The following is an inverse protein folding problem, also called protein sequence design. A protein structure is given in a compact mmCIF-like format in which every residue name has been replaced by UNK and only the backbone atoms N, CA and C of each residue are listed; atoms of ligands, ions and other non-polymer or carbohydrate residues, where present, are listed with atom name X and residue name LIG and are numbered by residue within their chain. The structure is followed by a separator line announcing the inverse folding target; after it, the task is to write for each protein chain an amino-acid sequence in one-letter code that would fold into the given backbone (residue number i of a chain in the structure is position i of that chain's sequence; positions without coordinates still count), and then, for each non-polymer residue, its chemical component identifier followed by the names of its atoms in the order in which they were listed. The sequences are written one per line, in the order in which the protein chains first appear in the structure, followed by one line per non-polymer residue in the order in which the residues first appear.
data_IF_117819243800
#
_entry.id   IF_117819243800
#
_cell.length_a   1.000
_cell.length_b   1.000
_cell.length_c   1.000
_cell.angle_alpha   90.00
_cell.angle_beta   90.00
_cell.angle_gamma   90.00
#
_symmetry.space_group_name_H-M   'P 1'
#
loop_
_entity.id
_entity.type
_entity.pdbx_description
1 polymer ?
#
# COMPACT_ATOMS: atom_id res chain seq x y z
N UNK A 1 16.22 31.39 27.70
CA UNK A 1 15.86 32.69 27.05
C UNK A 1 16.77 33.41 26.03
N UNK A 2 16.37 33.44 24.62
CA UNK A 2 17.20 34.33 23.75
C UNK A 2 17.50 35.54 23.39
N UNK A 3 19.08 36.24 23.52
CA UNK A 3 18.42 37.49 23.13
C UNK A 3 18.69 37.75 21.61
N UNK A 4 17.18 38.82 21.54
CA UNK A 4 17.12 39.24 20.44
C UNK A 4 17.88 39.62 19.12
N UNK A 5 18.91 40.39 19.50
CA UNK A 5 19.90 40.88 18.52
C UNK A 5 21.11 39.90 17.87
N UNK A 6 21.07 39.34 19.04
CA UNK A 6 22.21 38.40 18.83
C UNK A 6 22.79 36.68 18.68
N UNK A 7 20.96 36.33 19.51
CA UNK A 7 20.88 34.95 19.42
C UNK A 7 21.49 34.03 20.57
N UNK A 8 22.37 34.34 21.33
CA UNK A 8 22.87 34.44 22.60
C UNK A 8 21.52 33.69 23.73
N UNK A 9 22.30 32.40 24.47
CA UNK A 9 21.58 32.01 25.77
C UNK A 9 21.21 32.83 26.49
N UNK A 10 20.47 33.20 27.14
CA UNK A 10 20.84 34.12 28.36
C UNK A 10 20.24 33.07 29.24
N UNK A 11 20.28 33.60 30.40
CA UNK A 11 20.13 33.40 31.93
C UNK A 11 18.78 33.71 32.29
N UNK A 12 18.12 33.32 33.10
CA UNK A 12 16.46 33.75 33.10
C UNK A 12 16.49 35.03 33.58
N UNK A 13 17.29 35.62 34.33
CA UNK A 13 17.06 36.53 35.27
C UNK A 13 18.64 37.84 34.53
N UNK A 14 19.35 37.42 33.05
CA UNK A 14 18.85 38.32 33.19
C UNK A 14 19.11 39.74 32.27
N UNK A 15 19.75 40.77 33.20
CA UNK A 15 18.50 42.49 32.75
C UNK A 15 19.14 42.79 31.30
N UNK A 16 20.25 42.31 30.55
CA UNK A 16 21.42 42.72 29.64
C UNK A 16 21.72 41.41 28.98
N UNK A 17 22.16 41.62 27.75
CA UNK A 17 22.73 40.76 26.93
C UNK A 17 24.67 40.95 27.26
N UNK A 18 25.13 39.25 27.69
CA UNK A 18 26.63 39.78 28.24
C UNK A 18 27.87 39.89 26.65
N UNK A 19 27.01 40.07 25.90
CA UNK A 19 27.32 39.93 24.38
C UNK A 19 27.72 40.81 23.79
N UNK A 20 26.67 41.44 23.63
CA UNK A 20 25.76 42.68 22.75
C UNK A 20 25.26 44.18 23.58
N UNK A 21 25.36 43.73 25.13
CA UNK A 21 24.91 44.93 25.93
C UNK A 21 23.23 45.04 25.58
N UNK A 22 22.37 44.23 25.10
CA UNK A 22 20.60 44.85 24.23
C UNK A 22 20.24 44.10 25.51
N UNK A 23 19.25 45.58 26.11
CA UNK A 23 18.72 45.29 27.04
C UNK A 23 17.87 44.20 27.29
N UNK A 24 17.33 43.22 27.86
CA UNK A 24 16.67 41.88 27.94
C UNK A 24 15.44 42.51 28.49
N UNK A 25 13.95 43.10 27.62
CA UNK A 25 12.99 43.17 28.14
C UNK A 25 11.94 42.13 28.80
N UNK A 26 11.85 42.44 30.30
CA UNK A 26 11.28 41.72 31.29
C UNK A 26 9.69 41.39 31.01
N UNK A 27 9.57 40.54 30.13
CA UNK A 27 8.15 40.19 29.97
C UNK A 27 7.36 39.49 31.28
N UNK A 28 6.79 40.73 32.09
CA UNK A 28 5.92 40.01 33.06
C UNK A 28 5.12 39.05 32.36
N UNK A 29 5.23 37.67 33.47
CA UNK A 29 3.99 36.92 32.86
C UNK A 29 2.73 37.04 33.09
N UNK A 30 2.72 38.05 32.37
CA UNK A 30 0.89 38.50 32.38
C UNK A 30 0.57 36.99 31.33
N UNK A 31 -0.33 36.57 31.77
CA UNK A 31 -0.95 35.14 30.99
C UNK A 31 -0.91 34.72 29.67
N UNK A 32 0.05 34.10 29.83
CA UNK A 32 -0.19 32.82 28.40
C UNK A 32 -1.53 32.28 28.61
N UNK A 33 -2.33 33.20 28.37
CA UNK A 33 -3.73 33.59 28.00
C UNK A 33 -3.70 32.45 26.59
N UNK A 34 -3.83 31.51 26.19
CA UNK A 34 -4.37 30.68 24.63
C UNK A 34 -4.37 31.64 24.01
N UNK A 35 -3.40 32.56 23.66
CA UNK A 35 -4.18 32.91 21.94
C UNK A 35 -5.12 32.67 21.88
N UNK A 36 -6.43 32.43 21.45
CA UNK A 36 -7.34 32.38 20.07
C UNK A 36 -7.23 33.69 19.16
N UNK A 37 -6.21 33.53 18.78
CA UNK A 37 -5.63 34.20 17.80
C UNK A 37 -6.47 33.78 16.54
N UNK A 38 -7.41 34.80 15.87
CA UNK A 38 -7.76 34.51 14.39
C UNK A 38 -7.15 33.64 13.51
N UNK A 39 -6.31 33.10 13.71
CA UNK A 39 -5.57 31.84 12.71
C UNK A 39 -5.60 30.60 13.35
N UNK A 40 -6.23 29.82 13.27
CA UNK A 40 -5.99 28.75 13.54
C UNK A 40 -4.53 27.93 13.08
N UNK A 41 -4.09 27.17 14.32
CA UNK A 41 -2.84 26.75 14.39
C UNK A 41 -2.66 25.54 13.07
N UNK A 42 -2.52 25.74 12.40
CA UNK A 42 -2.61 24.77 10.88
C UNK A 42 -1.37 23.87 11.12
N UNK A 43 -1.54 22.62 11.92
CA UNK A 43 -0.19 21.90 12.48
C UNK A 43 0.14 21.08 11.00
N UNK A 44 0.50 21.76 9.37
CA UNK A 44 1.12 21.39 8.26
C UNK A 44 2.23 20.32 8.62
N UNK A 45 1.54 19.27 8.72
CA UNK A 45 2.68 17.78 8.18
C UNK A 45 3.40 18.15 6.79
N UNK A 46 4.95 18.79 6.89
CA UNK A 46 5.51 19.56 5.72
C UNK A 46 6.01 18.15 5.01
N UNK A 47 6.06 17.06 5.63
CA UNK A 47 6.26 15.67 5.13
C UNK A 47 5.03 14.82 4.37
N UNK A 48 4.20 15.01 4.96
CA UNK A 48 3.20 14.38 4.41
C UNK A 48 2.58 15.12 2.65
N UNK A 49 2.47 16.24 2.87
CA UNK A 49 2.56 17.11 1.89
C UNK A 49 3.81 17.04 0.56
N UNK A 50 4.90 16.44 1.31
CA UNK A 50 5.92 16.97 0.42
C UNK A 50 5.50 15.17 -0.31
N UNK A 51 5.70 14.20 0.39
CA UNK A 51 4.96 12.80 -0.75
C UNK A 51 4.03 12.98 -1.17
N UNK A 52 3.09 13.39 -0.80
CA UNK A 52 1.62 13.56 -1.72
C UNK A 52 2.26 14.42 -3.02
N UNK A 53 2.96 15.07 -3.00
CA UNK A 53 3.45 15.83 -3.85
C UNK A 53 4.33 14.55 -5.09
N UNK A 54 5.49 13.96 -4.23
CA UNK A 54 5.72 13.09 -5.37
C UNK A 54 4.98 12.18 -5.68
N UNK A 55 4.13 11.16 -5.24
CA UNK A 55 3.20 10.59 -5.33
C UNK A 55 2.97 10.64 -6.50
N UNK A 56 2.04 11.99 -6.51
CA UNK A 56 1.44 12.42 -7.85
C UNK A 56 1.99 12.85 -9.01
N UNK A 57 3.36 13.53 -8.56
CA UNK A 57 4.01 13.30 -9.72
C UNK A 57 4.80 12.18 -10.56
N UNK A 58 4.92 11.08 -9.80
CA UNK A 58 5.48 9.52 -10.03
C UNK A 58 4.49 9.36 -10.80
N UNK A 59 2.88 9.50 -10.42
CA UNK A 59 1.60 8.88 -11.28
C UNK A 59 1.35 10.10 -12.30
N UNK A 60 1.84 11.00 -12.58
CA UNK A 60 1.37 11.58 -13.96
C UNK A 60 2.59 11.59 -14.88
N UNK A 61 3.73 11.44 -14.15
CA UNK A 61 4.35 11.02 -15.06
C UNK A 61 4.84 9.45 -16.17
N UNK A 62 4.22 8.65 -15.19
CA UNK A 62 3.72 7.10 -15.72
C UNK A 62 2.56 7.45 -16.61
N UNK A 63 1.73 7.59 -16.10
CA UNK A 63 0.52 7.93 -17.18
C UNK A 63 0.59 8.34 -18.43
N UNK A 64 1.51 9.89 -18.42
CA UNK A 64 2.07 10.61 -19.46
C UNK A 64 3.01 9.55 -20.74
N UNK A 65 3.62 9.00 -20.17
CA UNK A 65 4.18 7.68 -21.00
C UNK A 65 3.82 6.79 -21.25
N UNK A 66 2.43 6.18 -20.18
CA UNK A 66 1.21 5.11 -20.84
C UNK A 66 0.89 5.56 -22.32
N UNK A 67 0.21 6.85 -22.15
CA UNK A 67 -0.45 7.13 -23.15
C UNK A 67 0.28 7.36 -24.20
N UNK A 68 1.46 7.80 -24.54
CA UNK A 68 2.55 8.22 -25.80
C UNK A 68 2.71 6.88 -26.01
N UNK A 69 3.42 5.42 -24.99
CA UNK A 69 3.09 3.83 -25.65
C UNK A 69 1.68 3.78 -26.31
N UNK A 70 0.38 3.76 -25.78
CA UNK A 70 -0.60 3.49 -26.19
C UNK A 70 -0.98 3.70 -27.69
N UNK A 71 -0.53 5.28 -27.93
CA UNK A 71 -0.47 5.72 -29.17
C UNK A 71 0.30 5.26 -30.14
N UNK A 72 1.21 5.03 -29.63
CA UNK A 72 2.72 4.62 -30.38
C UNK A 72 1.99 3.39 -31.00
N UNK A 73 1.82 1.89 -30.02
CA UNK A 73 1.47 0.51 -30.13
C UNK A 73 0.26 0.97 -30.98
N UNK A 74 -0.80 1.78 -30.89
CA UNK A 74 -1.94 1.84 -31.50
C UNK A 74 -1.65 2.37 -32.98
N UNK A 75 -0.79 3.35 -33.50
CA UNK A 75 -0.57 3.91 -34.58
C UNK A 75 0.49 2.95 -35.80
N UNK A 76 1.00 2.42 -34.89
CA UNK A 76 1.68 0.95 -35.40
C UNK A 76 1.37 -0.22 -35.67
N UNK A 77 0.51 -0.50 -34.86
CA UNK A 77 -1.12 -1.71 -35.65
C UNK A 77 -1.71 -1.53 -36.86
N UNK A 78 -1.66 -0.41 -36.69
CA UNK A 78 -2.77 0.20 -37.88
C UNK A 78 -1.82 0.38 -39.14
N UNK A 79 -0.81 1.16 -39.27
CA UNK A 79 0.36 1.18 -40.21
C UNK A 79 0.48 0.17 -40.76
N UNK A 80 1.29 -0.75 -39.96
CA UNK A 80 1.95 -2.14 -40.53
C UNK A 80 0.76 -2.86 -40.87
N UNK A 81 -0.58 -3.39 -40.11
CA UNK A 81 -1.02 -4.60 -40.42
C UNK A 81 -2.61 -3.84 -40.82
N UNK A 82 -2.72 -2.83 -40.68
CA UNK A 82 -4.24 -2.35 -41.27
C UNK A 82 -5.72 -2.48 -40.25
N UNK A 83 -5.15 -3.30 -39.02
CA UNK A 83 -6.01 -3.53 -38.18
C UNK A 83 -5.73 -3.74 -36.51
N UNK A 84 -6.28 -3.82 -35.73
CA UNK A 84 -5.66 -4.09 -34.38
C UNK A 84 -5.22 -5.46 -34.28
N UNK A 85 -4.08 -5.66 -34.19
CA UNK A 85 -3.81 -6.72 -33.68
C UNK A 85 -2.93 -7.12 -32.75
N UNK A 86 -1.98 -7.45 -32.35
CA UNK A 86 -1.08 -7.44 -31.05
C UNK A 86 -1.05 -6.35 -30.31
N UNK A 87 -1.67 -5.05 -30.82
CA UNK A 87 -2.00 -4.00 -29.85
C UNK A 87 -3.10 -4.16 -28.82
N UNK A 88 -3.86 -5.29 -29.56
CA UNK A 88 -5.13 -6.08 -28.65
C UNK A 88 -4.82 -6.36 -27.23
N UNK A 89 -3.64 -6.79 -27.19
CA UNK A 89 -2.78 -7.72 -25.79
C UNK A 89 -2.05 -6.61 -24.78
N UNK A 90 -1.47 -5.56 -25.58
CA UNK A 90 -0.40 -4.21 -24.97
C UNK A 90 -1.61 -3.45 -24.55
N UNK A 91 -2.22 -3.22 -25.04
CA UNK A 91 -2.72 -1.57 -24.24
C UNK A 91 -3.83 -1.61 -23.09
N UNK A 92 -4.26 -3.34 -23.13
CA UNK A 92 -5.11 -3.09 -21.87
C UNK A 92 -3.77 -3.62 -20.58
N UNK A 93 -2.79 -4.78 -21.32
CA UNK A 93 -1.71 -4.77 -20.12
C UNK A 93 -1.24 -3.16 -19.31
N UNK A 94 -0.99 -1.73 -20.50
CA UNK A 94 -0.82 -0.53 -20.16
C UNK A 94 -1.56 -0.15 -18.84
N UNK A 95 -2.61 -0.47 -19.65
CA UNK A 95 -4.03 0.27 -18.18
C UNK A 95 -3.94 -0.54 -17.26
N UNK A 96 -3.78 -1.85 -17.13
CA UNK A 96 -3.70 -2.14 -16.21
C UNK A 96 -3.08 -2.25 -15.30
N UNK A 97 -1.54 -1.48 -15.90
CA UNK A 97 -0.24 -1.49 -14.43
C UNK A 97 -0.36 0.13 -14.42
N UNK A 98 -1.26 0.93 -15.06
CA UNK A 98 -1.69 2.40 -14.45
C UNK A 98 -2.46 2.26 -13.32
N UNK A 99 -3.86 1.24 -13.40
CA UNK A 99 -4.75 0.94 -12.35
C UNK A 99 -3.96 0.40 -11.00
N UNK A 100 -3.05 -0.45 -11.12
CA UNK A 100 -1.99 -1.00 -10.05
C UNK A 100 -1.13 -0.16 -9.16
N UNK A 101 -0.27 1.13 -10.15
CA UNK A 101 0.23 2.33 -9.86
C UNK A 101 -0.77 3.02 -8.95
N UNK A 102 -1.91 3.13 -9.21
CA UNK A 102 -2.83 4.24 -8.85
C UNK A 102 -3.37 3.54 -7.05
N UNK A 103 -3.57 2.19 -7.34
CA UNK A 103 -3.80 1.19 -5.61
C UNK A 103 -2.57 1.73 -4.89
N UNK A 104 -1.25 1.41 -5.39
CA UNK A 104 -0.26 1.36 -4.76
C UNK A 104 0.10 3.24 -4.10
N UNK A 105 -0.14 3.91 -5.06
CA UNK A 105 0.01 5.65 -4.69
C UNK A 105 -1.03 6.28 -4.35
N UNK A 106 -2.18 5.72 -4.10
CA UNK A 106 -3.17 6.02 -2.81
C UNK A 106 -3.64 5.27 -2.27
N UNK A 107 -3.43 6.01 -1.01
CA UNK A 107 -3.47 5.00 0.27
C UNK A 107 -5.36 4.78 1.04
N UNK A 108 -5.62 3.99 0.18
CA UNK A 108 -6.74 3.66 0.07
C UNK A 108 -6.78 3.00 0.96
N UNK A 109 -8.11 2.42 1.76
CA UNK A 109 -8.24 0.87 2.32
C UNK A 109 -7.87 -0.54 1.69
N UNK A 110 -7.37 -1.31 2.73
CA UNK A 110 -7.28 -2.68 1.81
C UNK A 110 -8.58 -2.97 1.52
N UNK A 111 -9.63 -3.16 1.86
CA UNK A 111 -10.44 -3.11 1.39
C UNK A 111 -11.01 -2.89 -0.23
N UNK A 112 -11.02 -1.36 -0.19
CA UNK A 112 -11.26 -0.89 -1.45
C UNK A 112 -10.44 -0.89 -2.58
N UNK A 113 -8.87 -0.99 -2.20
CA UNK A 113 -7.74 -1.53 -3.30
C UNK A 113 -8.17 -3.27 -3.48
N UNK A 114 -8.82 -4.00 -2.97
CA UNK A 114 -9.23 -5.23 -3.73
C UNK A 114 -10.48 -5.47 -4.41
N UNK A 115 -11.57 -4.07 -3.94
CA UNK A 115 -12.60 -4.04 -5.08
C UNK A 115 -12.14 -3.28 -6.54
N UNK A 116 -10.77 -2.62 -6.86
CA UNK A 116 -9.97 -2.29 -7.64
C UNK A 116 -9.25 -2.92 -8.37
N UNK A 117 -8.83 -3.86 -7.58
CA UNK A 117 -8.14 -5.21 -8.50
C UNK A 117 -8.76 -5.95 -8.68
N UNK A 118 -10.09 -6.42 -8.38
CA UNK A 118 -10.94 -7.00 -8.76
C UNK A 118 -11.85 -7.05 -9.91
N UNK A 119 -12.30 -5.53 -10.25
CA UNK A 119 -12.88 -4.69 -11.24
C UNK A 119 -11.77 -5.03 -12.61
N UNK A 120 -10.51 -4.62 -12.15
CA UNK A 120 -9.50 -4.22 -12.82
C UNK A 120 -8.98 -5.69 -13.72
N UNK A 121 -8.72 -6.69 -12.67
CA UNK A 121 -8.43 -8.05 -13.30
C UNK A 121 -9.26 -8.39 -14.32
N UNK A 122 -10.57 -8.66 -13.73
CA UNK A 122 -11.45 -9.33 -14.56
C UNK A 122 -11.88 -8.35 -16.28
N UNK A 123 -12.09 -7.21 -15.44
CA UNK A 123 -12.32 -6.37 -17.19
C UNK A 123 -10.69 -6.64 -18.15
N UNK A 124 -9.62 -6.49 -17.70
CA UNK A 124 -8.18 -7.14 -18.68
C UNK A 124 -8.51 -8.81 -19.03
N UNK A 125 -9.29 -9.73 -17.82
CA UNK A 125 -9.16 -11.10 -18.35
C UNK A 125 -10.31 -11.19 -19.40
N UNK A 126 -11.19 -10.56 -19.88
CA UNK A 126 -12.33 -10.65 -20.42
C UNK A 126 -11.74 -10.04 -21.39
N UNK A 127 -11.26 -8.91 -21.41
CA UNK A 127 -10.82 -8.08 -22.85
C UNK A 127 -9.74 -8.83 -23.94
N UNK A 128 -8.79 -9.65 -22.88
CA UNK A 128 -7.96 -10.74 -23.73
C UNK A 128 -8.33 -11.80 -24.06
N UNK A 129 -9.55 -12.40 -23.52
CA UNK A 129 -10.33 -13.62 -23.70
C UNK A 129 -11.16 -13.40 -24.83
N UNK A 130 -11.75 -12.26 -25.06
CA UNK A 130 -12.33 -11.84 -25.93
C UNK A 130 -11.89 -11.47 -27.60
N UNK A 131 -10.58 -10.93 -27.57
CA UNK A 131 -9.43 -10.91 -28.81
C UNK A 131 -9.52 -12.25 -29.25
N UNK A 132 -9.49 -13.27 -28.48
CA UNK A 132 -9.48 -14.91 -29.30
C UNK A 132 -10.57 -15.14 -30.07
N UNK A 133 -11.74 -14.24 -30.00
CA UNK A 133 -13.26 -15.11 -30.27
C UNK A 133 -13.55 -15.52 -29.80
N UNK A 134 -13.56 -15.76 -28.43
CA UNK A 134 -13.82 -16.89 -27.43
C UNK A 134 -13.94 -16.74 -26.33
N UNK A 135 -14.86 -16.35 -25.88
CA UNK A 135 -15.24 -16.23 -24.34
C UNK A 135 -14.77 -17.50 -23.58
N UNK A 136 -14.19 -18.04 -23.01
CA UNK A 136 -13.94 -19.45 -22.66
C UNK A 136 -12.81 -19.39 -21.43
N UNK A 137 -11.77 -19.33 -21.60
CA UNK A 137 -11.07 -19.57 -20.37
C UNK A 137 -11.38 -18.28 -19.59
N UNK A 138 -11.46 -17.30 -19.57
CA UNK A 138 -11.70 -16.06 -18.79
C UNK A 138 -12.36 -16.61 -17.64
N UNK A 139 -13.98 -16.71 -18.57
CA UNK A 139 -15.19 -17.33 -17.60
C UNK A 139 -14.99 -18.64 -16.78
N UNK A 140 -14.29 -19.69 -17.53
CA UNK A 140 -14.08 -20.98 -16.80
C UNK A 140 -13.04 -21.19 -15.90
N UNK A 141 -11.92 -20.50 -15.61
CA UNK A 141 -10.74 -20.06 -14.97
C UNK A 141 -10.60 -18.93 -14.37
N UNK A 142 -9.80 -18.03 -15.20
CA UNK A 142 -9.90 -16.61 -14.89
C UNK A 142 -10.57 -15.72 -13.68
N UNK A 143 -11.66 -15.78 -13.87
CA UNK A 143 -12.69 -15.26 -13.08
C UNK A 143 -12.81 -15.85 -12.16
N UNK A 144 -13.14 -17.41 -11.58
CA UNK A 144 -13.26 -17.91 -10.74
C UNK A 144 -11.27 -17.68 -9.96
N UNK A 145 -10.68 -17.42 -10.58
CA UNK A 145 -9.57 -17.35 -9.55
C UNK A 145 -9.22 -16.28 -9.14
N UNK A 146 -9.74 -14.94 -9.76
CA UNK A 146 -10.01 -13.83 -9.33
C UNK A 146 -10.42 -13.56 -8.46
N UNK A 147 -12.09 -14.44 -8.45
CA UNK A 147 -12.67 -14.14 -7.16
C UNK A 147 -12.06 -14.24 -6.04
N UNK A 148 -11.28 -16.03 -5.83
CA UNK A 148 -10.97 -16.59 -4.91
C UNK A 148 -9.62 -15.58 -4.43
N UNK A 149 -9.01 -15.40 -5.42
CA UNK A 149 -7.67 -14.35 -4.63
C UNK A 149 -8.27 -12.93 -3.80
N UNK A 150 -9.66 -12.69 -4.80
CA UNK A 150 -9.89 -11.26 -3.48
C UNK A 150 -11.04 -11.62 -2.71
N UNK A 151 -11.35 -12.67 -2.58
CA UNK A 151 -11.85 -12.93 -1.58
C UNK A 151 -11.27 -13.69 -0.12
N UNK A 152 -10.39 -14.03 -0.39
CA UNK A 152 -9.02 -14.61 0.33
C UNK A 152 -8.01 -13.31 0.84
N UNK A 153 -7.98 -12.31 0.02
CA UNK A 153 -7.57 -10.66 0.32
C UNK A 153 -8.95 -9.92 0.92
N UNK A 154 -9.68 -10.04 1.23
CA UNK A 154 -10.92 -9.37 1.76
C UNK A 154 -11.01 -10.11 2.97
N UNK A 155 -10.70 -11.21 3.46
CA UNK A 155 -10.78 -11.93 5.03
C UNK A 155 -9.13 -11.74 5.32
N UNK A 156 -8.06 -12.05 4.61
CA UNK A 156 -7.30 -11.11 5.53
C UNK A 156 -7.26 -9.47 5.40
N UNK A 157 -7.75 -8.62 5.00
CA UNK A 157 -7.76 -7.19 5.48
C UNK A 157 -8.66 -7.06 6.83
N UNK A 158 -9.77 -7.90 7.12
CA UNK A 158 -10.04 -8.25 8.06
C UNK A 158 -9.13 -8.54 9.33
N UNK A 159 -8.80 -9.51 9.08
CA UNK A 159 -7.36 -9.97 10.20
C UNK A 159 -6.71 -9.41 10.05
N UNK A 160 -5.95 -8.13 9.10
CA UNK A 160 -4.67 -7.11 9.41
C UNK A 160 -5.16 -5.96 10.21
N UNK A 161 -6.58 -5.59 9.75
CA UNK A 161 -7.17 -4.48 10.49
C UNK A 161 -7.20 -4.92 12.20
N UNK A 162 -7.18 -6.28 12.83
CA UNK A 162 -7.74 -6.51 13.94
C UNK A 162 -6.06 -6.97 14.64
N UNK A 163 -5.11 -7.41 13.61
CA UNK A 163 -4.15 -7.23 14.37
C UNK A 163 -2.32 -6.39 14.28
N UNK A 164 -2.78 -5.17 13.56
CA UNK A 164 -1.97 -4.14 12.82
C UNK A 164 -0.89 -4.04 13.66
N UNK A 165 -0.76 -3.95 15.18
CA UNK A 165 0.26 -4.38 16.24
C UNK A 165 1.13 -5.54 16.23
N UNK A 166 0.40 -6.40 15.49
CA UNK A 166 1.44 -8.18 15.64
C UNK A 166 1.52 -8.59 14.12
N UNK A 167 3.16 -7.90 13.64
CA UNK A 167 3.58 -8.18 12.69
C UNK A 167 3.53 -9.75 12.25
N UNK A 168 4.06 -10.66 13.11
CA UNK A 168 4.06 -11.93 13.47
C UNK A 168 3.00 -13.33 13.16
N UNK A 169 2.08 -12.36 13.77
CA UNK A 169 0.75 -12.81 13.75
C UNK A 169 0.18 -12.46 11.99
N UNK A 170 0.07 -11.56 11.75
CA UNK A 170 0.32 -11.08 10.19
C UNK A 170 0.64 -11.39 9.31
N UNK A 171 2.06 -12.20 9.58
CA UNK A 171 2.85 -12.62 8.92
C UNK A 171 2.58 -14.34 8.83
N UNK A 172 1.70 -15.00 10.02
CA UNK A 172 1.85 -16.38 9.95
C UNK A 172 0.19 -16.53 9.61
N UNK A 173 -0.96 -15.59 9.65
CA UNK A 173 -2.28 -15.75 8.64
C UNK A 173 -1.99 -15.52 7.45
N UNK A 174 -1.19 -14.04 6.70
CA UNK A 174 -0.41 -14.55 5.20
C UNK A 174 0.09 -15.36 4.67
N UNK A 175 0.74 -16.35 5.36
CA UNK A 175 1.45 -17.56 4.80
C UNK A 175 -0.10 -18.99 4.97
N UNK A 176 -0.89 -18.80 5.45
CA UNK A 176 -2.06 -19.67 5.80
C UNK A 176 -2.84 -19.46 4.72
N UNK A 177 -3.04 -18.03 4.35
CA UNK A 177 -4.03 -18.00 2.91
C UNK A 177 -3.59 -18.21 2.01
N UNK A 178 -1.86 -17.99 1.84
CA UNK A 178 -1.19 -18.44 0.77
C UNK A 178 -1.54 -20.12 0.09
N UNK A 179 -1.30 -20.93 1.11
CA UNK A 179 -1.31 -22.37 1.31
C UNK A 179 -2.51 -22.74 1.28
N UNK A 180 -3.38 -22.09 1.47
CA UNK A 180 -5.28 -22.25 0.88
C UNK A 180 -5.93 -21.66 -0.25
N UNK A 181 -4.78 -20.50 -0.90
CA UNK A 181 -5.39 -20.44 -2.29
C UNK A 181 -4.36 -21.19 -3.59
N UNK A 182 -3.40 -21.64 -2.78
CA UNK A 182 -2.62 -22.44 -3.74
C UNK A 182 -3.47 -23.90 -4.04
N UNK A 183 -4.13 -24.50 -3.05
CA UNK A 183 -5.03 -25.40 -2.81
C UNK A 183 -6.26 -25.28 -4.16
N UNK A 184 -7.05 -24.11 -3.79
CA UNK A 184 -8.25 -23.78 -4.50
C UNK A 184 -7.71 -23.45 -6.05
N UNK A 185 -6.34 -23.13 -6.26
CA UNK A 185 -6.09 -22.62 -8.02
C UNK A 185 -5.73 -23.63 -8.68
N UNK A 186 -5.01 -25.10 -7.63
CA UNK A 186 -5.24 -26.75 -8.38
C UNK A 186 -6.43 -26.76 -8.47
N UNK A 187 -7.51 -26.73 -7.87
CA UNK A 187 -8.48 -27.53 -7.59
C UNK A 187 -9.44 -26.54 -9.10
N UNK A 188 -9.33 -25.49 -9.01
CA UNK A 188 -10.13 -24.61 -10.21
C UNK A 188 -9.24 -24.93 -11.46
N UNK A 189 -7.90 -25.32 -11.55
CA UNK A 189 -7.34 -25.13 -12.94
C UNK A 189 -7.56 -26.73 -13.21
N UNK A 190 -7.21 -27.66 -12.53
CA UNK A 190 -7.35 -29.04 -12.81
C UNK A 190 -8.12 -30.01 -12.20
N UNK A 191 -9.31 -29.73 -11.30
CA UNK A 191 -10.68 -30.25 -10.73
C UNK A 191 -9.31 -31.33 -10.00
N UNK A 192 -8.41 -31.77 -9.79
CA UNK A 192 -7.47 -32.68 -8.68
C UNK A 192 -6.82 -31.51 -7.63
N UNK A 193 -5.85 -32.34 -6.77
CA UNK A 193 -4.84 -32.15 -5.94
C UNK A 193 -3.74 -32.81 -6.18
N UNK A 194 -2.67 -32.36 -6.57
CA UNK A 194 -1.45 -32.88 -6.79
C UNK A 194 -0.52 -32.43 -6.28
N UNK A 195 0.05 -30.78 -7.60
CA UNK A 195 1.18 -30.46 -6.70
C UNK A 195 0.91 -29.33 -5.57
N UNK A 196 -0.29 -28.90 -5.56
CA UNK A 196 -0.66 -27.83 -4.38
C UNK A 196 -0.52 -28.46 -3.04
N UNK A 197 -0.86 -29.74 -2.86
CA UNK A 197 -0.89 -29.88 -1.67
C UNK A 197 1.32 -30.51 -1.34
N UNK A 198 1.61 -30.43 -2.02
CA UNK A 198 3.45 -30.64 -2.03
C UNK A 198 3.37 -29.07 -1.57
N UNK A 199 3.16 -27.88 -2.33
CA UNK A 199 3.53 -27.06 -2.25
C UNK A 199 2.68 -26.26 -0.43
N UNK A 200 1.49 -26.11 -0.17
CA UNK A 200 1.23 -26.18 1.00
C UNK A 200 1.70 -26.57 2.31
N UNK A 201 2.10 -27.73 2.58
CA UNK A 201 2.55 -28.36 3.41
C UNK A 201 3.66 -27.80 4.06
N UNK A 202 4.68 -26.78 3.40
CA UNK A 202 5.89 -26.40 4.00
C UNK A 202 5.58 -24.84 4.26
N UNK A 203 4.35 -24.35 4.01
CA UNK A 203 3.61 -23.09 4.14
C UNK A 203 2.99 -23.44 5.72
N UNK A 204 2.04 -24.47 5.76
CA UNK A 204 1.30 -25.12 6.71
C UNK A 204 2.24 -24.87 7.81
N UNK A 205 3.14 -26.41 7.61
CA UNK A 205 4.16 -26.61 8.86
C UNK A 205 5.13 -25.09 9.41
N UNK A 206 5.66 -24.17 8.46
CA UNK A 206 5.92 -23.16 8.85
C UNK A 206 5.14 -22.35 10.03
N UNK A 207 3.99 -22.13 9.27
CA UNK A 207 2.89 -21.73 10.17
C UNK A 207 2.61 -22.01 11.71
N UNK A 208 2.68 -23.20 11.35
CA UNK A 208 2.61 -24.00 12.68
C UNK A 208 3.56 -23.42 13.86
N UNK A 209 5.00 -23.67 12.73
CA UNK A 209 6.21 -23.45 13.74
C UNK A 209 6.53 -21.97 14.40
N UNK A 210 6.16 -20.74 13.62
CA UNK A 210 6.05 -19.64 13.84
C UNK A 210 5.17 -19.48 14.84
N UNK A 211 3.69 -19.92 14.67
CA UNK A 211 2.80 -19.75 16.40
C UNK A 211 3.16 -20.28 17.74
N UNK A 212 4.22 -21.17 17.02
CA UNK A 212 4.60 -21.92 18.32
C UNK A 212 6.02 -21.31 19.42
N UNK A 213 6.71 -20.79 18.06
CA UNK A 213 7.89 -19.94 18.91
C UNK A 213 7.35 -18.62 19.08
N UNK A 214 6.44 -18.15 18.61
CA UNK A 214 5.70 -17.05 18.94
C UNK A 214 5.47 -16.77 20.30
N UNK A 215 4.74 -17.63 20.46
CA UNK A 215 3.49 -18.20 21.75
C UNK A 215 4.84 -17.92 23.02
N UNK A 216 5.93 -18.79 22.67
CA UNK A 216 6.79 -19.56 23.45
C UNK A 216 7.94 -18.04 23.76
N UNK A 217 7.99 -17.87 23.05
CA UNK A 217 9.05 -15.60 23.07
C UNK A 217 7.63 -14.85 23.49
N UNK A 218 6.76 -14.98 24.10
CA UNK A 218 6.11 -14.30 24.72
C UNK A 218 5.71 -14.25 25.99
N UNK A 219 5.40 -15.87 26.28
CA UNK A 219 5.57 -16.57 27.87
C UNK A 219 7.02 -16.29 28.47
N UNK A 220 7.77 -16.24 27.70
CA UNK A 220 9.42 -16.19 28.28
C UNK A 220 9.23 -14.87 29.00
N UNK A 221 8.70 -13.88 27.88
CA UNK A 221 9.21 -12.59 27.81
C UNK A 221 8.16 -11.96 28.69
N UNK A 222 7.38 -12.43 29.34
CA UNK A 222 6.15 -11.95 30.13
C UNK A 222 6.87 -11.83 31.43
N UNK A 223 7.40 -13.35 31.93
CA UNK A 223 7.85 -14.24 32.98
C UNK A 223 8.72 -13.04 33.21
N UNK A 224 9.78 -12.76 32.54
CA UNK A 224 10.56 -11.79 32.91
C UNK A 224 10.73 -10.46 33.59
N UNK A 225 9.93 -10.24 32.66
CA UNK A 225 9.56 -8.25 33.25
C UNK A 225 8.13 -8.69 34.42
N UNK A 226 8.26 -9.76 34.69
CA UNK A 226 7.19 -9.76 35.86
C UNK A 226 5.85 -9.61 35.88
N UNK A 227 5.46 -9.34 34.64
CA UNK A 227 3.94 -8.89 34.36
C UNK A 227 2.85 -10.22 34.19
#
# INVERSE_FOLDING_TARGET
MYCIRCGVELEENAEKCPLCETPVPKIENEDMGIYEGEYPFVNINLYELKMKKIKKAVFMSSFTISIISILEVFFQNIIVYGHIGWAYYVIPSILLFDLMLFIILNSHTMRQNMFFILVGLTSFLLIIDYGDKRLSWSLSRGIPITLAFCFIGLIFSFVWDKNKNDKIKILNFFLFFVGVFLLILEFIIRKKFSWSIWASIPLFVLNVMLRYTYKSYKEEFERRLHL
#
